data_IF_729640294552
#
_entry.id   IF_729640294552
#
_cell.length_a   1.000
_cell.length_b   1.000
_cell.length_c   1.000
_cell.angle_alpha   90.00
_cell.angle_beta   90.00
_cell.angle_gamma   90.00
#
_symmetry.space_group_name_H-M   'P 1'
#
loop_
_entity.id
_entity.type
_entity.pdbx_description
1 polymer ?
#
# COMPACT_ATOMS: atom_id res chain seq x y z
N UNK A 1 -2.44 -5.65 -12.61
CA UNK A 1 -3.16 -7.12 -12.86
C UNK A 1 -4.78 -6.73 -12.78
N UNK A 2 -5.52 -7.33 -14.28
CA UNK A 2 -6.65 -7.01 -14.19
C UNK A 2 -7.65 -8.66 -13.71
N UNK A 3 -8.18 -8.43 -12.73
CA UNK A 3 -9.04 -9.59 -12.06
C UNK A 3 -10.17 -9.06 -11.95
N UNK A 4 -11.16 -10.83 -11.07
CA UNK A 4 -11.98 -10.53 -10.68
C UNK A 4 -12.24 -10.78 -9.11
N UNK A 5 -13.44 -10.85 -8.33
CA UNK A 5 -13.77 -9.54 -8.09
C UNK A 5 -13.43 -7.69 -8.18
N UNK A 6 -12.10 -7.66 -7.97
CA UNK A 6 -11.54 -6.41 -7.76
C UNK A 6 -11.22 -5.71 -9.01
N UNK A 7 -11.83 -6.15 -10.33
CA UNK A 7 -11.24 -5.39 -11.28
C UNK A 7 -9.78 -4.97 -11.56
N UNK A 8 -9.06 -4.31 -10.86
CA UNK A 8 -7.74 -3.82 -11.42
C UNK A 8 -6.93 -4.01 -9.79
N UNK A 9 -6.05 -4.95 -9.38
CA UNK A 9 -5.34 -4.43 -9.13
C UNK A 9 -3.55 -3.84 -8.99
N UNK A 10 -3.39 -2.82 -8.64
CA UNK A 10 -1.59 -2.58 -8.80
C UNK A 10 -1.00 -3.35 -8.19
N UNK A 11 0.28 -3.95 -9.10
CA UNK A 11 1.11 -4.56 -8.91
C UNK A 11 1.98 -4.70 -7.63
N UNK A 12 1.95 -3.23 -7.20
CA UNK A 12 2.62 -3.02 -5.77
C UNK A 12 2.05 -3.45 -4.51
N UNK A 13 0.26 -4.00 -4.97
CA UNK A 13 -1.08 -3.99 -4.00
C UNK A 13 -0.96 -5.41 -4.02
N UNK A 14 -0.73 -6.19 -5.08
CA UNK A 14 -1.21 -8.09 -5.19
C UNK A 14 -0.68 -8.87 -3.87
N UNK A 15 0.30 -8.19 -3.22
CA UNK A 15 0.59 -9.14 -2.27
C UNK A 15 -0.04 -8.97 -0.82
N UNK A 16 -1.29 -7.79 -0.87
CA UNK A 16 -1.44 -7.41 0.50
C UNK A 16 -3.38 -7.73 0.33
N UNK A 17 -3.75 -8.06 1.43
CA UNK A 17 -5.28 -7.90 1.42
C UNK A 17 -6.14 -6.91 1.12
N UNK A 18 -7.04 -6.97 0.51
CA UNK A 18 -7.81 -8.10 -0.09
C UNK A 18 -7.33 -9.11 -1.03
N UNK A 19 -6.56 -8.17 -1.97
CA UNK A 19 -6.15 -9.39 -3.42
C UNK A 19 -5.12 -9.90 -3.28
N UNK A 20 -4.57 -10.37 -2.36
CA UNK A 20 -3.50 -11.91 -1.78
C UNK A 20 -4.52 -12.99 -1.38
N UNK A 21 -6.16 -12.58 -0.78
CA UNK A 21 -6.71 -13.63 0.16
C UNK A 21 -8.22 -13.84 -0.36
N UNK A 22 -8.43 -13.07 -1.63
CA UNK A 22 -9.85 -13.93 -2.23
C UNK A 22 -9.13 -15.02 -3.27
N UNK A 23 -10.35 -16.61 -2.77
CA UNK A 23 -10.15 -17.71 -3.58
C UNK A 23 -11.49 -17.73 -4.22
N UNK A 24 -11.84 -17.48 -5.21
CA UNK A 24 -13.58 -17.40 -5.95
C UNK A 24 -13.66 -17.96 -7.07
N UNK A 25 -14.09 -19.38 -7.10
CA UNK A 25 -14.17 -20.17 -8.42
C UNK A 25 -14.87 -19.16 -9.61
N UNK A 26 -13.97 -19.14 -10.50
CA UNK A 26 -14.14 -18.39 -12.10
C UNK A 26 -14.68 -19.59 -12.81
N UNK A 27 -15.14 -19.18 -13.76
CA UNK A 27 -15.75 -19.68 -15.11
C UNK A 27 -14.65 -19.71 -15.98
N UNK A 28 -13.82 -18.96 -16.36
CA UNK A 28 -12.66 -18.48 -17.42
C UNK A 28 -13.42 -17.57 -18.26
N UNK A 29 -14.46 -16.92 -18.25
CA UNK A 29 -15.01 -16.54 -19.58
C UNK A 29 -15.30 -15.20 -18.72
N UNK A 30 -15.91 -13.91 -18.88
CA UNK A 30 -15.80 -12.52 -18.51
C UNK A 30 -17.20 -12.57 -18.90
N UNK A 31 -17.95 -12.01 -17.45
CA UNK A 31 -19.04 -11.28 -17.82
C UNK A 31 -18.54 -9.99 -18.07
N UNK A 32 -20.34 -9.65 -18.79
CA UNK A 32 -20.82 -7.92 -18.99
C UNK A 32 -20.15 -7.14 -17.74
N UNK A 33 -21.09 -7.71 -16.74
CA UNK A 33 -20.46 -7.09 -15.43
C UNK A 33 -19.06 -6.36 -15.12
N UNK A 34 -18.31 -7.92 -15.02
CA UNK A 34 -16.92 -7.93 -14.94
C UNK A 34 -16.00 -7.08 -15.89
N UNK A 35 -16.25 -6.94 -17.03
CA UNK A 35 -15.96 -6.17 -18.42
C UNK A 35 -16.19 -4.88 -17.95
N UNK A 36 -17.46 -4.79 -17.42
CA UNK A 36 -17.99 -3.18 -17.36
C UNK A 36 -16.80 -2.70 -15.83
N UNK A 37 -17.15 -3.40 -14.98
CA UNK A 37 -15.97 -3.11 -13.82
C UNK A 37 -14.44 -2.73 -14.42
N UNK A 38 -14.23 -3.43 -14.81
CA UNK A 38 -12.65 -3.67 -15.24
C UNK A 38 -12.30 -2.37 -16.34
N UNK A 39 -13.28 -2.28 -17.11
CA UNK A 39 -13.21 -0.90 -18.07
C UNK A 39 -13.24 0.33 -16.93
N UNK A 40 -14.03 0.44 -16.39
CA UNK A 40 -14.36 1.63 -15.24
C UNK A 40 -13.09 2.09 -14.22
N UNK A 41 -12.39 0.49 -14.17
CA UNK A 41 -10.92 0.40 -13.40
C UNK A 41 -10.12 0.84 -14.17
N UNK A 42 -9.84 0.36 -15.32
CA UNK A 42 -8.29 1.32 -16.13
C UNK A 42 -8.89 2.49 -16.71
N UNK A 43 -9.66 2.82 -16.85
CA UNK A 43 -10.12 4.50 -17.21
C UNK A 43 -9.84 4.98 -16.41
N UNK A 44 -10.70 4.79 -15.22
CA UNK A 44 -10.43 5.59 -13.47
C UNK A 44 -8.82 5.51 -12.67
N UNK A 45 -8.46 5.06 -13.24
CA UNK A 45 -6.92 4.84 -13.18
C UNK A 45 -5.90 5.01 -13.62
N UNK A 46 -6.15 5.31 -15.26
CA UNK A 46 -5.49 6.16 -16.39
C UNK A 46 -6.02 7.78 -16.37
N UNK A 47 -7.22 8.14 -16.03
CA UNK A 47 -7.44 9.41 -15.76
C UNK A 47 -6.91 10.12 -14.49
N UNK A 48 -6.79 9.37 -13.46
CA UNK A 48 -6.34 10.06 -12.32
C UNK A 48 -5.07 9.86 -11.53
N UNK A 49 -4.26 9.47 -13.07
CA UNK A 49 -2.97 9.16 -12.91
C UNK A 49 -2.58 10.21 -14.53
N UNK A 50 -0.82 10.39 -14.47
CA UNK A 50 -0.63 11.06 -15.79
C UNK A 50 0.28 9.95 -16.68
N UNK A 51 -0.44 8.45 -17.31
CA UNK A 51 -0.19 7.44 -18.16
C UNK A 51 -0.27 8.24 -19.40
N UNK A 52 0.75 7.98 -20.14
CA UNK A 52 1.20 8.42 -21.44
C UNK A 52 0.47 7.30 -22.31
N UNK A 53 0.38 5.75 -22.11
CA UNK A 53 -0.27 4.98 -22.87
C UNK A 53 -0.62 3.46 -22.00
N UNK A 54 -0.92 2.59 -23.07
CA UNK A 54 -2.08 1.88 -22.11
C UNK A 54 -1.09 0.19 -22.89
N UNK A 55 -0.09 -0.63 -22.09
CA UNK A 55 0.21 -1.63 -22.91
C UNK A 55 -0.76 -2.80 -22.81
N UNK A 56 -1.54 -3.48 -23.18
CA UNK A 56 -2.48 -4.26 -22.76
C UNK A 56 -1.79 -5.48 -23.29
N UNK A 57 -1.62 -6.17 -22.10
CA UNK A 57 -1.40 -7.73 -22.03
C UNK A 57 -2.69 -8.68 -21.46
N UNK A 58 -3.33 -7.82 -21.51
CA UNK A 58 -4.76 -8.64 -20.68
C UNK A 58 -5.52 -10.00 -21.73
N UNK A 59 -5.92 -9.65 -22.56
CA UNK A 59 -6.96 -10.18 -23.54
C UNK A 59 -8.54 -9.72 -23.47
N UNK A 60 -8.69 -8.66 -22.93
CA UNK A 60 -9.29 -7.68 -23.02
C UNK A 60 -9.49 -6.79 -24.28
N UNK A 61 -10.31 -6.06 -24.66
CA UNK A 61 -10.52 -5.07 -25.44
C UNK A 61 -10.76 -4.10 -25.18
N UNK A 62 -10.18 -2.88 -25.37
CA UNK A 62 -9.77 -1.72 -24.67
C UNK A 62 -10.03 -0.82 -26.03
N UNK A 63 -11.28 0.19 -25.33
CA UNK A 63 -10.92 1.77 -26.79
C UNK A 63 -10.17 2.61 -26.31
N UNK A 64 -9.72 3.21 -27.61
CA UNK A 64 -8.58 4.18 -27.13
C UNK A 64 -9.30 5.92 -26.92
N UNK A 65 -9.96 5.71 -27.45
CA UNK A 65 -11.20 7.43 -27.06
C UNK A 65 -11.81 6.84 -26.13
N UNK A 66 -12.39 5.85 -24.94
CA UNK A 66 -12.49 5.77 -23.93
C UNK A 66 -11.96 5.86 -22.91
N UNK A 67 -10.66 5.28 -22.72
CA UNK A 67 -9.80 5.02 -21.77
C UNK A 67 -8.81 6.61 -21.68
N UNK A 68 -8.66 7.06 -23.25
CA UNK A 68 -8.06 8.37 -23.67
C UNK A 68 -6.55 8.98 -23.63
N UNK A 69 -6.02 7.33 -24.11
CA UNK A 69 -4.85 7.10 -23.99
C UNK A 69 -4.31 6.41 -25.28
N UNK A 70 -3.26 6.26 -26.08
CA UNK A 70 -2.53 5.48 -26.91
C UNK A 70 -2.61 3.72 -26.34
N UNK A 71 -3.54 2.90 -26.98
CA UNK A 71 -3.57 1.44 -26.77
C UNK A 71 -2.45 0.78 -27.92
N UNK A 72 -1.70 -0.51 -26.85
CA UNK A 72 -1.16 -1.17 -27.62
C UNK A 72 -1.35 -2.76 -27.25
N UNK A 73 -2.25 -3.58 -28.20
CA UNK A 73 -2.54 -4.45 -27.93
C UNK A 73 -1.66 -5.68 -28.29
N UNK A 74 -0.96 -6.44 -26.73
CA UNK A 74 0.10 -7.36 -27.73
C UNK A 74 -0.30 -8.83 -27.56
N UNK A 75 -1.07 -9.05 -27.51
CA UNK A 75 -2.02 -10.29 -27.50
C UNK A 75 -2.21 -10.88 -28.79
N UNK A 76 -3.42 -9.65 -29.46
CA UNK A 76 -3.82 -10.16 -30.54
C UNK A 76 -4.26 -11.26 -30.75
N UNK A 77 -5.50 -11.42 -29.78
CA UNK A 77 -5.66 -12.73 -29.92
C UNK A 77 -5.27 -14.73 -29.64
N UNK A 78 -4.11 -14.32 -29.58
CA UNK A 78 -3.10 -15.13 -28.93
C UNK A 78 -3.28 -15.55 -27.26
N UNK A 79 -2.24 -16.41 -26.81
CA UNK A 79 -2.17 -17.06 -25.51
C UNK A 79 -1.24 -15.96 -24.66
N UNK A 80 -1.51 -15.80 -23.99
CA UNK A 80 -0.40 -14.50 -23.01
C UNK A 80 1.02 -15.00 -22.77
N UNK A 81 1.16 -16.86 -22.79
CA UNK A 81 2.47 -17.05 -23.03
C UNK A 81 3.28 -17.10 -24.58
N UNK A 82 2.52 -17.26 -25.57
CA UNK A 82 3.24 -17.27 -27.02
C UNK A 82 4.28 -16.86 -27.32
N UNK A 83 4.76 -17.31 -28.02
CA UNK A 83 6.64 -16.31 -28.44
C UNK A 83 6.18 -15.36 -28.96
N UNK A 84 5.01 -15.16 -29.54
CA UNK A 84 4.81 -13.82 -30.65
C UNK A 84 4.05 -12.68 -29.73
N UNK A 85 3.20 -13.15 -28.43
CA UNK A 85 2.91 -12.18 -28.14
C UNK A 85 4.02 -11.27 -26.73
N UNK A 86 4.49 -12.74 -26.47
CA UNK A 86 5.41 -11.97 -25.37
C UNK A 86 7.02 -10.92 -25.99
N UNK A 87 7.28 -11.27 -27.59
CA UNK A 87 7.87 -10.82 -28.64
C UNK A 87 7.49 -9.28 -28.10
N UNK A 88 6.27 -9.42 -28.80
CA UNK A 88 5.34 -8.25 -28.94
C UNK A 88 5.38 -7.32 -27.72
N UNK A 89 5.09 -7.78 -26.56
CA UNK A 89 4.89 -7.16 -24.99
C UNK A 89 6.47 -6.53 -24.88
N UNK A 90 7.56 -7.27 -24.99
CA UNK A 90 9.23 -7.15 -25.24
C UNK A 90 9.36 -5.66 -25.88
N UNK A 91 8.96 -5.72 -27.42
CA UNK A 91 8.94 -4.71 -28.35
C UNK A 91 8.59 -3.30 -27.76
N UNK A 92 7.26 -3.12 -27.16
CA UNK A 92 6.17 -2.66 -27.06
C UNK A 92 6.95 -1.48 -25.61
N UNK A 93 7.02 -2.37 -24.79
CA UNK A 93 8.22 -2.22 -23.59
C UNK A 93 8.97 -1.17 -23.48
N UNK A 94 9.79 -1.64 -24.20
CA UNK A 94 11.59 -0.91 -24.73
C UNK A 94 11.52 0.02 -25.39
N UNK A 95 10.42 0.11 -26.46
CA UNK A 95 10.24 1.27 -27.22
C UNK A 95 9.17 2.24 -26.72
N UNK A 96 8.23 1.74 -25.79
CA UNK A 96 7.75 2.43 -24.50
C UNK A 96 9.02 3.56 -23.63
N UNK A 97 9.79 2.79 -23.21
CA UNK A 97 10.84 3.49 -22.12
C UNK A 97 11.52 4.35 -23.13
N UNK A 98 12.14 4.11 -24.37
CA UNK A 98 12.99 4.78 -24.67
C UNK A 98 12.10 6.20 -25.21
N UNK A 99 10.17 5.91 -25.92
CA UNK A 99 9.79 7.18 -26.55
C UNK A 99 9.76 8.21 -25.12
N UNK A 100 9.54 7.85 -23.94
CA UNK A 100 9.07 8.30 -22.70
C UNK A 100 10.30 8.95 -21.51
N UNK A 101 11.35 7.64 -21.57
CA UNK A 101 11.60 7.33 -20.17
C UNK A 101 13.40 7.18 -20.72
N UNK A 102 14.17 7.90 -21.87
CA UNK A 102 15.46 7.24 -22.38
C UNK A 102 16.63 6.92 -21.68
N UNK A 103 16.62 7.84 -20.76
CA UNK A 103 17.86 8.00 -19.80
C UNK A 103 17.06 7.05 -18.46
N UNK A 104 16.34 6.70 -18.23
CA UNK A 104 15.51 6.21 -16.85
C UNK A 104 16.45 5.08 -16.51
N UNK A 105 16.78 4.47 -15.49
CA UNK A 105 17.00 3.11 -15.24
C UNK A 105 16.73 3.16 -14.15
N UNK A 106 16.11 2.07 -13.65
CA UNK A 106 15.47 2.01 -12.30
C UNK A 106 16.03 0.27 -11.61
N UNK A 107 16.97 0.30 -10.38
CA UNK A 107 17.49 -0.96 -10.05
C UNK A 107 16.44 -1.65 -8.92
N UNK A 108 16.43 -3.06 -8.81
CA UNK A 108 15.58 -3.82 -8.20
C UNK A 108 15.45 -3.02 -6.53
N UNK A 109 16.32 -2.62 -5.69
CA UNK A 109 15.79 -1.62 -4.82
C UNK A 109 15.43 -0.70 -4.92
N UNK A 110 15.67 0.38 -6.22
CA UNK A 110 14.81 0.92 -6.56
C UNK A 110 13.18 1.02 -6.78
N UNK A 111 12.31 -0.24 -7.68
CA UNK A 111 11.19 -0.65 -7.59
C UNK A 111 11.05 -1.15 -6.46
N UNK A 112 11.69 -1.39 -5.32
CA UNK A 112 11.06 -2.49 -3.76
C UNK A 112 10.79 -1.08 -3.40
N UNK A 113 11.66 0.09 -3.14
CA UNK A 113 11.14 1.53 -2.53
C UNK A 113 9.80 1.69 -3.20
N UNK A 114 9.53 1.91 -4.39
CA UNK A 114 8.50 2.30 -4.76
C UNK A 114 7.44 1.34 -4.14
N UNK A 115 7.37 0.44 -4.61
CA UNK A 115 6.15 -1.01 -3.81
C UNK A 115 6.27 -0.26 -2.20
N UNK A 116 7.37 -0.11 -1.58
CA UNK A 116 6.96 0.35 -0.01
C UNK A 116 6.19 1.18 -0.01
N UNK A 117 6.93 2.41 -0.50
CA UNK A 117 5.85 4.08 -0.96
C UNK A 117 4.32 3.97 -1.32
N UNK A 118 3.72 2.87 -1.99
CA UNK A 118 2.80 2.50 -2.39
C UNK A 118 1.89 2.25 -1.36
N UNK A 119 2.84 0.98 -0.38
CA UNK A 119 1.85 0.04 0.40
C UNK A 119 1.85 1.15 1.76
N UNK A 120 2.65 1.83 1.93
CA UNK A 120 2.78 2.73 2.97
C UNK A 120 1.76 3.99 2.64
N UNK A 121 1.35 4.27 1.44
CA UNK A 121 -0.07 5.42 0.94
C UNK A 121 -1.22 4.78 1.23
N UNK A 122 -1.40 3.53 1.15
CA UNK A 122 -1.92 2.36 1.11
C UNK A 122 -3.03 2.18 2.62
N UNK A 123 -1.90 1.64 3.37
CA UNK A 123 -1.83 1.63 4.65
C UNK A 123 -2.02 2.93 5.80
N UNK A 124 -1.45 4.43 5.56
CA UNK A 124 -1.61 4.80 6.35
C UNK A 124 -1.61 6.44 5.46
N UNK A 125 -2.02 6.07 4.26
CA UNK A 125 -2.26 7.66 3.34
C UNK A 125 -1.10 8.56 3.44
N UNK A 126 0.27 8.19 3.72
CA UNK A 126 1.51 8.84 3.92
C UNK A 126 2.66 7.81 3.66
N UNK A 127 3.71 8.84 2.91
CA UNK A 127 4.85 7.74 2.49
C UNK A 127 5.99 8.42 3.03
N UNK A 128 6.13 9.98 3.86
CA UNK A 128 7.25 10.67 3.58
C UNK A 128 7.98 10.50 4.60
N UNK A 129 8.01 9.66 5.68
CA UNK A 129 8.58 8.77 6.38
C UNK A 129 9.96 7.87 5.41
N UNK A 130 9.42 7.79 4.37
CA UNK A 130 10.40 7.24 3.29
C UNK A 130 11.25 7.92 2.05
N UNK A 131 11.06 9.39 2.38
CA UNK A 131 11.99 10.64 1.77
C UNK A 131 13.12 9.91 1.22
N UNK A 132 13.88 9.56 2.42
CA UNK A 132 15.71 9.00 1.99
C UNK A 132 16.03 7.48 2.26
N UNK A 133 14.56 7.04 2.28
CA UNK A 133 14.85 5.40 2.91
C UNK A 133 15.24 4.92 1.55
N UNK A 134 16.02 3.61 1.43
CA UNK A 134 16.90 2.87 0.80
C UNK A 134 16.20 1.36 1.37
N UNK A 135 15.53 0.02 0.41
CA UNK A 135 15.13 -1.07 0.86
C UNK A 135 16.97 -1.73 1.07
N UNK A 136 16.72 -2.46 1.96
CA UNK A 136 18.12 -3.67 2.46
C UNK A 136 17.50 -4.59 3.09
N UNK A 137 18.71 -5.94 3.25
CA UNK A 137 18.24 -7.14 3.76
C UNK A 137 17.80 -8.10 2.29
N UNK A 138 17.13 -9.11 2.68
CA UNK A 138 16.84 -9.96 1.28
C UNK A 138 15.16 -10.78 1.99
N UNK A 139 15.19 -11.27 0.56
CA UNK A 139 13.32 -11.38 0.53
C UNK A 139 13.45 -12.34 1.93
N UNK A 140 12.07 -13.09 2.49
CA UNK A 140 10.31 -11.29 2.32
C UNK A 140 10.47 -10.78 2.95
N UNK A 141 11.58 -10.31 3.61
CA UNK A 141 11.58 -9.55 4.94
C UNK A 141 12.47 -8.33 4.52
N UNK A 142 12.29 -7.42 3.75
CA UNK A 142 12.77 -6.40 3.54
C UNK A 142 12.94 -5.09 4.72
N UNK A 143 14.50 -4.87 4.68
CA UNK A 143 14.41 -3.60 5.91
C UNK A 143 14.72 -2.61 5.30
N UNK A 144 13.68 -1.08 5.83
CA UNK A 144 13.46 -0.21 5.31
C UNK A 144 14.50 0.86 6.18
N UNK A 145 15.76 1.65 5.54
CA UNK A 145 16.93 2.24 6.07
C UNK A 145 17.41 3.98 5.60
N UNK A 146 17.58 4.55 6.25
CA UNK A 146 18.18 6.03 6.04
C UNK A 146 19.10 5.82 6.62
N UNK A 147 20.59 5.80 5.47
CA UNK A 147 21.89 5.86 6.11
C UNK A 147 22.14 4.31 6.71
N UNK A 148 22.49 4.66 8.29
CA UNK A 148 22.37 3.12 8.61
C UNK A 148 21.30 3.10 9.56
N UNK A 149 20.25 3.92 9.33
CA UNK A 149 19.01 3.61 10.79
C UNK A 149 18.35 2.57 9.86
N UNK A 150 17.85 1.64 11.06
CA UNK A 150 16.81 1.17 10.43
C UNK A 150 15.23 1.88 10.95
N UNK A 151 14.43 2.02 9.33
CA UNK A 151 13.03 3.03 9.81
C UNK A 151 12.42 2.12 9.87
N UNK A 152 12.11 0.77 9.45
CA UNK A 152 11.08 -0.30 9.38
C UNK A 152 11.76 -1.81 9.16
N UNK A 153 10.42 -2.47 9.48
CA UNK A 153 10.68 -3.83 8.69
C UNK A 153 9.46 -4.40 7.60
N UNK A 154 10.06 -4.76 6.68
CA UNK A 154 8.56 -5.56 6.21
C UNK A 154 8.06 -6.52 6.72
N UNK A 155 6.91 -6.58 6.88
CA UNK A 155 6.23 -8.16 7.31
C UNK A 155 5.39 -8.59 6.33
N UNK A 156 5.60 -9.18 5.69
CA UNK A 156 4.84 -9.82 4.33
C UNK A 156 3.54 -10.54 4.59
N UNK A 157 3.44 -11.50 5.33
CA UNK A 157 2.49 -12.03 6.02
C UNK A 157 1.69 -11.55 6.79
N UNK A 158 1.60 -10.13 7.00
CA UNK A 158 1.34 -9.42 8.26
C UNK A 158 0.66 -8.34 7.36
N UNK A 159 0.94 -8.07 6.52
CA UNK A 159 1.01 -6.92 5.31
C UNK A 159 1.41 -5.41 5.85
N UNK A 160 2.24 -4.77 6.95
CA UNK A 160 2.49 -4.43 7.34
C UNK A 160 3.86 -3.60 7.80
N UNK A 161 4.78 -2.99 8.16
CA UNK A 161 5.57 -2.43 8.60
C UNK A 161 5.65 -2.26 10.25
N UNK A 162 6.63 -3.19 10.66
CA UNK A 162 7.26 -3.03 11.87
C UNK A 162 8.02 -1.58 12.54
N UNK A 163 7.55 -0.69 12.57
CA UNK A 163 8.52 0.25 13.02
C UNK A 163 9.10 0.14 14.51
N UNK A 164 10.58 0.22 14.54
CA UNK A 164 11.48 0.13 15.85
C UNK A 164 11.02 1.62 16.21
N UNK A 165 11.08 1.66 17.91
CA UNK A 165 11.31 2.62 18.98
C UNK A 165 11.38 3.73 18.47
N UNK A 166 12.79 4.01 18.09
CA UNK A 166 14.18 4.93 17.20
C UNK A 166 12.90 5.54 15.83
N UNK A 167 12.10 5.17 15.95
CA UNK A 167 11.92 5.84 14.31
C UNK A 167 10.85 6.60 14.68
N UNK A 168 9.09 6.25 16.36
CA UNK A 168 8.57 6.70 16.38
C UNK A 168 8.22 8.61 16.40
N UNK A 169 9.50 9.35 16.93
CA UNK A 169 9.55 10.62 16.70
C UNK A 169 9.39 10.95 15.26
N UNK A 170 9.85 10.19 14.13
CA UNK A 170 9.73 10.60 12.65
C UNK A 170 8.41 10.81 12.12
N UNK A 171 7.54 9.00 12.41
CA UNK A 171 6.67 9.27 12.47
C UNK A 171 5.54 10.26 12.52
N UNK A 172 5.72 10.52 14.13
CA UNK A 172 4.98 11.76 14.62
C UNK A 172 4.99 12.98 13.88
N UNK A 173 6.23 13.27 13.40
CA UNK A 173 7.10 14.57 12.40
C UNK A 173 5.93 14.14 11.52
N UNK A 174 6.27 13.03 10.68
CA UNK A 174 5.67 13.38 9.65
C UNK A 174 4.20 13.23 8.78
N UNK A 175 3.08 12.80 10.21
CA UNK A 175 2.05 12.45 10.43
C UNK A 175 1.61 10.98 10.04
N UNK A 176 2.35 10.36 9.87
CA UNK A 176 1.73 8.89 9.29
C UNK A 176 1.56 8.42 9.90
N UNK A 177 1.50 7.88 11.33
CA UNK A 177 0.12 6.94 12.10
C UNK A 177 -0.99 8.41 13.11
N UNK A 178 -2.01 7.58 13.06
CA UNK A 178 -3.20 7.99 14.08
C UNK A 178 -2.60 8.37 15.29
N UNK A 179 -3.10 9.43 15.57
CA UNK A 179 -2.65 9.58 17.14
C UNK A 179 -3.58 9.53 18.02
N UNK A 180 -3.21 8.81 19.65
CA UNK A 180 -4.39 8.58 20.86
C UNK A 180 -3.50 9.84 21.74
N UNK A 181 -4.73 10.66 22.30
CA UNK A 181 -3.64 11.50 22.92
C UNK A 181 -4.85 10.77 24.72
N UNK A 182 -3.86 10.32 25.24
CA UNK A 182 -4.35 9.97 26.89
C UNK A 182 -4.53 11.34 27.62
N UNK A 183 -5.82 10.87 28.67
CA UNK A 183 -5.99 12.00 29.68
C UNK A 183 -4.94 11.91 30.88
N UNK A 184 -4.68 12.96 31.41
CA UNK A 184 -3.78 13.73 32.44
C UNK A 184 -3.77 12.02 33.49
N UNK A 185 -3.08 11.72 34.19
CA UNK A 185 -2.65 10.66 35.03
C UNK A 185 -1.08 10.02 35.22
N UNK A 186 -1.37 8.84 36.24
CA UNK A 186 -0.07 8.14 36.11
C UNK A 186 1.50 7.87 35.43
N UNK A 187 2.61 7.81 35.62
CA UNK A 187 2.63 6.96 34.37
C UNK A 187 2.70 5.87 33.70
N UNK A 188 2.61 5.80 32.03
CA UNK A 188 1.53 4.83 31.48
C UNK A 188 2.55 3.57 31.61
N UNK A 189 1.79 2.68 32.28
CA UNK A 189 1.80 1.23 32.55
C UNK A 189 1.00 0.51 31.86
N UNK A 190 1.62 -0.94 31.37
CA UNK A 190 0.56 -2.09 30.77
C UNK A 190 -0.23 -1.29 29.83
N UNK A 191 -1.72 -1.64 28.95
CA UNK A 191 -2.12 -1.71 28.06
C UNK A 191 -3.22 -0.18 27.79
N UNK A 192 -3.80 0.56 26.58
CA UNK A 192 -4.55 1.59 26.86
C UNK A 192 -6.08 0.57 27.02
N UNK A 193 -6.45 1.26 27.98
CA UNK A 193 -8.26 1.11 27.98
C UNK A 193 -9.09 2.63 27.88
N UNK A 194 -10.45 2.50 27.05
CA UNK A 194 -10.84 3.57 27.09
C UNK A 194 -11.05 4.69 27.48
N UNK A 195 -11.29 4.87 28.89
CA UNK A 195 -11.40 5.68 29.89
C UNK A 195 -9.93 6.30 29.96
N UNK A 196 -8.98 5.74 29.58
CA UNK A 196 -7.63 6.79 29.84
C UNK A 196 -7.63 7.37 28.22
N UNK A 197 -8.20 7.56 27.24
CA UNK A 197 -8.62 8.42 26.01
C UNK A 197 -9.07 10.01 26.11
N UNK A 198 -8.11 10.64 25.79
CA UNK A 198 -9.30 12.17 26.16
C UNK A 198 -9.82 11.90 24.14
N UNK A 199 -8.67 11.99 23.23
CA UNK A 199 -9.46 12.22 22.19
C UNK A 199 -7.90 11.37 21.05
N UNK A 200 -8.73 10.95 19.68
CA UNK A 200 -7.82 10.44 18.46
C UNK A 200 -7.71 11.25 17.72
N UNK A 201 -6.78 11.35 16.98
CA UNK A 201 -6.42 12.19 15.62
C UNK A 201 -6.18 11.05 14.53
N UNK A 202 -6.81 11.50 13.66
CA UNK A 202 -6.98 10.83 12.65
C UNK A 202 -8.39 9.40 12.28
N UNK A 203 -7.91 8.26 11.58
CA UNK A 203 -8.43 7.22 11.82
C UNK A 203 -8.25 5.65 12.45
N UNK A 204 -8.71 5.17 13.08
CA UNK A 204 -8.41 3.69 13.43
C UNK A 204 -8.85 2.39 13.12
N UNK A 205 -8.31 1.39 12.58
CA UNK A 205 -9.12 0.39 12.26
C UNK A 205 -8.28 -0.73 13.37
N UNK A 206 -8.68 -2.18 13.02
CA UNK A 206 -8.21 -2.79 14.30
C UNK A 206 -7.11 -3.73 13.51
N UNK A 207 -5.98 -3.42 14.52
CA UNK A 207 -4.44 -4.06 14.13
C UNK A 207 -3.76 -2.78 13.58
N UNK A 208 -4.20 -1.70 13.42
CA UNK A 208 -3.01 -0.47 13.13
C UNK A 208 -2.23 -0.03 14.26
N UNK A 209 -1.37 0.38 13.86
CA UNK A 209 -0.32 0.91 14.99
C UNK A 209 -0.25 2.25 14.93
N UNK A 210 -0.38 2.75 16.09
CA UNK A 210 -1.21 4.78 16.83
C UNK A 210 0.14 4.80 17.84
N UNK A 211 0.21 5.98 17.15
CA UNK A 211 1.08 6.46 18.27
C UNK A 211 0.04 7.29 19.82
N UNK A 212 0.83 6.96 21.19
CA UNK A 212 0.67 7.64 21.90
C UNK A 212 0.98 8.83 22.29
N UNK A 213 -0.09 9.81 22.69
CA UNK A 213 0.40 11.40 23.36
C UNK A 213 -0.25 11.69 24.88
N UNK A 214 0.77 12.46 25.51
CA UNK A 214 0.23 13.17 26.72
C UNK A 214 0.52 14.36 27.09
N UNK A 215 -0.35 15.14 27.20
CA UNK A 215 0.08 16.64 27.43
C UNK A 215 1.13 16.86 26.20
N UNK A 216 0.92 16.63 24.90
CA UNK A 216 2.00 16.69 23.99
C UNK A 216 3.23 16.33 24.07
N UNK A 217 3.49 15.65 24.89
CA UNK A 217 4.35 14.44 24.40
C UNK A 217 4.34 13.23 24.22
N UNK A 218 5.22 12.82 22.91
CA UNK A 218 5.30 11.58 22.49
C UNK A 218 5.76 10.22 23.78
N UNK A 219 4.74 9.59 23.84
CA UNK A 219 5.28 8.23 25.01
C UNK A 219 5.41 7.01 24.41
N UNK A 220 4.85 6.76 22.75
CA UNK A 220 5.28 5.52 22.21
C UNK A 220 4.12 5.00 21.16
N UNK A 221 4.24 4.02 20.95
CA UNK A 221 2.98 2.98 20.43
C UNK A 221 2.33 2.15 20.70
N UNK A 222 1.26 2.26 20.50
CA UNK A 222 0.15 0.90 20.75
C UNK A 222 -0.32 0.13 19.29
N UNK A 223 -0.66 -0.98 19.24
CA UNK A 223 -1.74 -1.93 18.25
C UNK A 223 -2.78 -1.64 18.63
N UNK A 224 -3.90 -0.81 17.67
CA UNK A 224 -5.16 -0.93 18.07
C UNK A 224 -5.75 -2.58 18.08
N UNK A 225 -6.96 -2.73 19.02
CA UNK A 225 -7.44 -4.19 19.23
C UNK A 225 -9.16 -3.36 18.56
N UNK A 226 -9.37 -2.35 18.72
CA UNK A 226 -10.65 -2.18 18.35
C UNK A 226 -10.85 -1.03 16.94
N UNK A 227 -12.05 -0.53 16.66
CA UNK A 227 -12.10 0.55 16.06
C UNK A 227 -12.01 1.54 16.42
N UNK A 228 -11.69 2.88 16.10
CA UNK A 228 -12.06 4.10 16.29
C UNK A 228 -13.14 4.26 17.43
N UNK A 229 -14.53 4.13 16.19
CA UNK A 229 -15.51 4.56 17.54
C UNK A 229 -15.65 3.53 19.04
N UNK A 230 -14.60 2.51 19.19
CA UNK A 230 -14.96 1.82 20.20
C UNK A 230 -14.06 2.87 21.31
N UNK A 231 -13.71 3.50 21.11
CA UNK A 231 -11.90 4.20 21.81
C UNK A 231 -12.80 5.39 22.61
N UNK A 232 -14.22 5.32 22.50
CA UNK A 232 -15.26 6.48 23.42
C UNK A 232 -16.43 5.88 23.62
N UNK A 233 -16.59 5.37 25.11
CA UNK A 233 -17.68 5.10 25.63
C UNK A 233 -18.22 3.29 26.09
N UNK A 234 -16.78 2.72 25.29
CA UNK A 234 -17.06 1.17 26.03
C UNK A 234 -15.77 0.53 26.76
N UNK A 235 -16.02 0.20 27.67
CA UNK A 235 -15.36 -0.08 28.77
C UNK A 235 -14.83 -1.70 28.37
N UNK A 236 -13.53 -1.03 28.46
CA UNK A 236 -12.68 -2.35 27.79
C UNK A 236 -10.70 -1.95 27.07
N UNK A 237 -9.92 -2.70 27.13
CA UNK A 237 -8.60 -2.30 26.42
C UNK A 237 -8.67 -2.04 25.01
N UNK A 238 -8.19 -0.46 24.77
CA UNK A 238 -9.08 -0.36 22.63
C UNK A 238 -7.75 -0.60 22.30
N UNK A 239 -6.37 -0.30 22.69
CA UNK A 239 -4.73 -0.87 22.38
C UNK A 239 -3.88 -1.55 23.10
N UNK A 240 -3.03 -2.44 22.55
CA UNK A 240 -1.90 -3.35 23.04
C UNK A 240 -0.89 -2.05 22.80
N UNK A 241 -0.24 -1.57 24.29
CA UNK A 241 1.43 -1.19 24.34
C UNK A 241 2.38 -2.31 23.11
N UNK A 242 3.27 -1.67 22.82
CA UNK A 242 4.27 -2.03 21.83
C UNK A 242 5.70 -1.74 21.94
N UNK A 243 5.58 -0.11 22.17
CA UNK A 243 6.58 0.64 22.11
C UNK A 243 6.45 1.66 23.23
N UNK A 244 7.86 1.89 24.59
CA UNK A 244 7.39 3.34 25.20
C UNK A 244 8.63 3.76 25.35
N UNK A 245 8.68 5.48 25.12
CA UNK A 245 9.69 5.63 25.25
C UNK A 245 10.58 6.21 26.29
#
# INVERSE_FOLDING_TARGET
>A
MVTSPLGLVPRELEELWPASHYDIPVTGEWDGEELEMIHKCVKSLVSNNSYKMLINHSGIDFDSDEIGVEIIDTRQGEGAGSHDSLQRLKEASEDAAKKYHPDYRMNEKQHLLIKMRSISRWLHNNDDWLENAHVGGKPPRWKILEGKQQLAMWHPQDGRFAFPKGTLPNLAKCGTLSEVHLEDGPKLEGDIFSPMVNHVKGDIRVGDEVLLFRAGNLLGSARSVTAKWEYFGSPGRVAKTKHRL
#
